data_IF_823292269574
#
_entry.id   IF_823292269574
#
_cell.length_a   1.000
_cell.length_b   1.000
_cell.length_c   1.000
_cell.angle_alpha   90.00
_cell.angle_beta   90.00
_cell.angle_gamma   90.00
#
_symmetry.space_group_name_H-M   'P 1'
#
loop_
_entity.id
_entity.type
_entity.pdbx_description
1 polymer ?
#
# COMPACT_ATOMS: atom_id res chain seq x y z
N UNK A 1 6.98 -22.15 12.54
CA UNK A 1 7.35 -21.00 11.68
C UNK A 1 6.46 -19.72 10.50
N UNK A 2 6.30 -19.14 10.83
CA UNK A 2 5.93 -18.06 10.42
C UNK A 2 6.20 -17.13 9.37
N UNK A 3 5.76 -16.64 7.99
CA UNK A 3 6.34 -15.44 7.15
C UNK A 3 4.50 -14.43 7.03
N UNK A 4 5.85 -13.64 6.80
CA UNK A 4 5.01 -12.32 6.65
C UNK A 4 5.17 -11.96 5.57
N UNK A 5 4.12 -11.24 4.58
CA UNK A 5 3.64 -10.86 3.69
C UNK A 5 3.14 -9.31 3.34
N UNK A 6 4.00 -8.60 3.16
CA UNK A 6 3.40 -6.57 3.13
C UNK A 6 3.26 -6.60 1.63
N UNK A 7 2.08 -6.31 1.36
CA UNK A 7 1.46 -6.12 0.12
C UNK A 7 1.75 -4.64 -0.47
N UNK A 8 1.98 -3.84 -1.22
CA UNK A 8 1.75 -2.86 -1.78
C UNK A 8 0.74 -2.47 -2.99
N UNK A 9 0.89 -1.49 -3.58
CA UNK A 9 -0.06 -1.36 -5.20
C UNK A 9 0.73 -2.25 -6.49
N UNK A 10 2.35 -2.05 -6.23
CA UNK A 10 3.08 -2.89 -7.42
C UNK A 10 2.18 -3.99 -7.20
N UNK A 11 1.74 -4.44 -6.34
CA UNK A 11 1.39 -5.79 -6.80
C UNK A 11 0.37 -6.02 -7.62
N UNK A 12 -0.44 -5.58 -7.54
CA UNK A 12 -1.94 -5.18 -8.35
C UNK A 12 -1.77 -4.60 -9.34
N UNK A 13 -0.80 -3.97 -10.11
CA UNK A 13 0.54 -3.32 -11.25
C UNK A 13 0.68 -4.64 -12.45
N UNK A 14 1.65 -5.37 -11.08
CA UNK A 14 2.14 -6.38 -11.61
C UNK A 14 1.46 -7.78 -12.20
N UNK A 15 -0.10 -7.44 -11.33
CA UNK A 15 -1.33 -8.29 -12.22
C UNK A 15 -1.81 -7.33 -13.66
N UNK A 16 -1.48 -6.83 -13.94
CA UNK A 16 -1.93 -5.88 -14.67
C UNK A 16 -3.32 -4.93 -14.81
N UNK A 17 -3.35 -4.53 -13.11
CA UNK A 17 -4.44 -3.59 -12.72
C UNK A 17 -4.06 -2.61 -13.03
N UNK A 18 -5.09 -1.42 -13.49
CA UNK A 18 -4.83 -0.24 -13.43
C UNK A 18 -5.20 0.73 -11.94
N UNK A 19 -4.01 0.54 -11.21
CA UNK A 19 -4.98 1.01 -9.55
C UNK A 19 -4.01 2.09 -9.14
N UNK A 20 -2.84 2.18 -10.25
CA UNK A 20 -2.44 3.77 -9.62
C UNK A 20 -3.14 4.91 -9.82
N UNK A 21 -2.88 5.91 -8.76
CA UNK A 21 -3.34 7.60 -8.53
C UNK A 21 -3.43 8.02 -10.13
N UNK A 22 -2.38 7.91 -11.14
CA UNK A 22 -1.80 7.72 -12.31
C UNK A 22 -3.41 7.34 -13.25
N UNK A 23 -3.30 6.06 -13.07
CA UNK A 23 -4.14 5.66 -13.42
C UNK A 23 -5.69 6.10 -13.21
N UNK A 24 -6.09 6.55 -12.11
CA UNK A 24 -7.05 7.21 -11.36
C UNK A 24 -7.34 8.76 -11.88
N UNK A 25 -6.18 9.59 -11.91
CA UNK A 25 -6.47 10.48 -12.24
C UNK A 25 -7.02 10.72 -14.29
N UNK A 26 -6.28 9.69 -14.23
CA UNK A 26 -6.66 9.45 -16.29
C UNK A 26 -8.22 8.88 -16.53
N UNK A 27 -8.60 8.01 -15.66
CA UNK A 27 -10.01 7.67 -15.47
C UNK A 27 -11.33 8.53 -15.88
N UNK A 28 -12.07 8.06 -16.37
CA UNK A 28 -13.57 8.92 -16.34
C UNK A 28 -14.04 9.57 -15.03
N UNK A 29 -14.61 8.36 -13.81
CA UNK A 29 -14.54 9.09 -12.34
C UNK A 29 -13.74 10.23 -12.13
N UNK A 30 -12.73 10.16 -12.26
CA UNK A 30 -11.70 11.56 -12.04
C UNK A 30 -12.15 12.80 -13.15
N UNK A 31 -12.21 12.94 -14.08
CA UNK A 31 -13.09 13.40 -15.16
C UNK A 31 -13.80 14.73 -14.68
N UNK A 32 -14.92 13.68 -13.94
CA UNK A 32 -16.01 14.23 -13.40
C UNK A 32 -15.92 15.24 -12.61
N UNK A 33 -14.69 15.23 -11.05
CA UNK A 33 -14.71 15.98 -10.37
C UNK A 33 -14.33 16.99 -10.67
N UNK A 34 -12.99 17.47 -12.11
CA UNK A 34 -12.21 18.94 -12.47
C UNK A 34 -13.34 19.58 -13.53
N UNK A 35 -14.61 18.93 -13.50
CA UNK A 35 -15.71 19.53 -14.49
C UNK A 35 -15.91 21.02 -13.81
N UNK A 36 -16.26 21.93 -14.80
CA UNK A 36 -16.78 23.26 -13.80
C UNK A 36 -18.01 23.24 -12.90
N UNK A 37 -18.79 22.67 -13.53
CA UNK A 37 -20.02 22.29 -12.80
C UNK A 37 -20.16 21.78 -11.14
N UNK A 38 -18.55 20.82 -10.70
CA UNK A 38 -18.28 20.67 -9.77
C UNK A 38 -17.06 21.19 -9.12
N UNK A 39 -17.51 21.46 -7.85
CA UNK A 39 -16.56 22.47 -6.84
C UNK A 39 -15.49 21.64 -5.88
N UNK A 40 -14.51 21.05 -7.18
CA UNK A 40 -13.74 20.48 -6.40
C UNK A 40 -12.04 21.31 -6.87
N UNK A 41 -11.78 21.72 -5.93
CA UNK A 41 -10.36 22.30 -6.10
C UNK A 41 -9.21 21.91 -5.79
N UNK A 42 -9.24 20.12 -4.71
CA UNK A 42 -8.02 19.32 -5.14
C UNK A 42 -7.73 19.04 -6.51
N UNK A 43 -8.68 18.22 -6.38
CA UNK A 43 -8.88 17.43 -7.76
C UNK A 43 -8.69 18.42 -9.20
N UNK A 44 -8.94 19.64 -9.01
CA UNK A 44 -8.40 20.30 -10.11
C UNK A 44 -6.68 20.78 -9.72
N UNK A 45 -6.46 20.93 -8.46
CA UNK A 45 -4.68 21.13 -8.48
C UNK A 45 -4.01 19.52 -8.72
N UNK A 46 -5.10 18.26 -8.07
CA UNK A 46 -4.11 17.34 -8.44
C UNK A 46 -4.00 16.98 -10.36
N UNK A 47 -4.88 17.36 -11.04
CA UNK A 47 -4.83 17.24 -12.57
C UNK A 47 -3.90 18.48 -12.77
N UNK A 48 -3.84 19.79 -12.24
CA UNK A 48 -2.18 20.36 -13.08
C UNK A 48 -0.75 19.65 -12.60
N UNK A 49 -0.42 19.52 -10.96
CA UNK A 49 0.55 18.42 -11.08
C UNK A 49 0.47 17.25 -11.70
N UNK A 50 -0.35 16.81 -12.30
CA UNK A 50 -0.30 15.34 -13.19
C UNK A 50 1.04 15.57 -14.50
N UNK A 51 0.07 16.44 -14.57
CA UNK A 51 0.40 17.15 -16.43
C UNK A 51 1.80 17.97 -16.15
N UNK A 52 2.36 18.43 -15.02
CA UNK A 52 3.56 18.83 -14.89
C UNK A 52 5.02 17.98 -14.11
N UNK A 53 4.00 16.47 -13.89
CA UNK A 53 5.48 15.40 -13.63
C UNK A 53 4.48 14.10 -13.35
N UNK A 54 4.41 13.51 -15.20
CA UNK A 54 3.97 12.60 -16.09
C UNK A 54 3.94 10.26 -14.82
N UNK A 55 5.06 10.63 -14.01
CA UNK A 55 5.48 9.24 -14.13
C UNK A 55 5.15 8.65 -12.65
N UNK A 56 5.08 9.71 -11.52
CA UNK A 56 4.33 8.88 -9.88
C UNK A 56 4.25 10.28 -9.37
N UNK A 57 3.32 10.29 -8.58
CA UNK A 57 1.98 11.08 -7.71
C UNK A 57 1.55 10.21 -6.57
N UNK A 58 2.70 10.89 -5.33
CA UNK A 58 2.24 10.60 -3.80
C UNK A 58 0.83 11.73 -4.02
N UNK A 59 -0.28 11.41 -4.06
CA UNK A 59 -1.63 12.08 -3.65
C UNK A 59 -1.69 12.39 -2.21
N UNK A 60 -1.29 11.44 -1.06
CA UNK A 60 -1.49 11.95 0.09
C UNK A 60 -0.57 12.64 0.75
N UNK A 61 0.79 13.02 -0.16
CA UNK A 61 1.33 13.77 0.48
C UNK A 61 1.43 15.54 -0.56
N UNK A 62 0.75 15.27 -1.70
CA UNK A 62 0.04 16.46 -2.08
C UNK A 62 -0.84 17.16 -1.74
N UNK A 63 -1.66 16.06 -0.80
CA UNK A 63 -3.09 17.00 0.01
C UNK A 63 -2.55 17.13 1.04
N UNK A 64 -1.18 16.66 1.59
CA UNK A 64 -0.60 17.59 2.75
C UNK A 64 -0.16 19.08 2.65
N UNK A 65 0.56 19.31 0.73
CA UNK A 65 1.15 20.11 0.59
C UNK A 65 -0.20 21.08 0.35
N UNK A 66 -0.93 20.80 -0.81
CA UNK A 66 -2.22 21.43 -0.83
C UNK A 66 -2.94 21.94 0.74
N UNK A 67 -3.28 21.70 2.00
CA UNK A 67 -3.73 21.67 2.71
C UNK A 67 -2.85 22.76 3.48
N UNK A 68 -1.78 23.04 3.17
CA UNK A 68 -0.86 23.64 3.66
C UNK A 68 -0.45 25.16 3.72
N UNK A 69 -0.33 24.72 2.18
CA UNK A 69 0.49 25.88 1.63
C UNK A 69 -0.75 26.51 0.51
N UNK A 70 -1.41 25.79 -0.06
CA UNK A 70 -2.51 26.43 -1.04
C UNK A 70 -4.14 26.78 -0.52
N UNK A 71 -4.85 25.81 0.38
CA UNK A 71 -5.90 25.99 0.73
C UNK A 71 -5.86 27.20 1.59
N UNK A 72 -6.86 27.80 1.69
CA UNK A 72 -7.16 28.65 2.68
C UNK A 72 -8.67 29.04 3.10
N UNK A 73 -9.13 28.09 3.40
CA UNK A 73 -10.73 28.41 3.75
C UNK A 73 -10.99 27.34 4.33
N UNK A 74 -11.98 26.94 5.23
CA UNK A 74 -12.30 26.30 6.96
C UNK A 74 -12.32 24.76 6.15
N UNK A 75 -11.56 24.03 7.13
CA UNK A 75 -11.62 22.61 6.87
C UNK A 75 -13.28 21.94 6.51
N UNK A 76 -14.35 22.30 7.10
CA UNK A 76 -15.32 21.81 7.27
C UNK A 76 -15.85 21.87 5.77
N UNK A 77 -15.73 23.13 4.25
CA UNK A 77 -15.65 22.94 3.45
C UNK A 77 -14.87 22.13 2.43
N UNK A 78 -13.60 21.79 3.01
CA UNK A 78 -12.77 20.93 2.10
C UNK A 78 -13.14 19.48 2.33
N UNK A 79 -14.11 19.28 4.15
CA UNK A 79 -14.66 17.73 3.81
C UNK A 79 -15.83 17.46 2.71
N UNK A 80 -16.13 17.98 2.19
CA UNK A 80 -16.77 17.40 1.02
C UNK A 80 -16.24 17.36 -0.44
N UNK A 81 -15.33 18.52 -0.58
CA UNK A 81 -14.50 18.11 -1.90
C UNK A 81 -13.51 16.64 -1.43
N UNK A 82 -12.95 16.47 -0.56
CA UNK A 82 -11.83 15.34 0.47
C UNK A 82 -12.82 13.83 0.03
N UNK A 83 -14.34 13.75 0.72
CA UNK A 83 -15.22 13.00 0.24
C UNK A 83 -15.41 12.41 -0.88
N UNK A 84 -15.62 13.27 -1.85
CA UNK A 84 -16.00 13.69 -3.52
C UNK A 84 -14.68 12.80 -3.87
N UNK A 85 -13.47 13.07 -3.60
CA UNK A 85 -12.63 12.47 -4.20
C UNK A 85 -12.15 10.82 -3.52
N UNK A 86 -12.79 10.79 -2.05
CA UNK A 86 -12.37 9.52 -1.72
C UNK A 86 -13.96 8.21 -1.91
N UNK A 87 -14.62 8.63 -2.61
CA UNK A 87 -16.11 7.94 -3.05
C UNK A 87 -15.42 7.83 -4.87
N UNK A 88 -15.00 9.08 -5.37
CA UNK A 88 -14.62 8.50 -7.07
C UNK A 88 -13.46 7.54 -6.98
N UNK A 89 -12.55 7.41 -6.08
CA UNK A 89 -11.44 6.60 -6.01
C UNK A 89 -11.95 5.56 -6.06
N UNK A 90 -12.94 5.18 -4.59
CA UNK A 90 -13.32 3.89 -4.30
C UNK A 90 -14.64 3.64 -5.86
N UNK A 91 -15.10 4.02 -6.30
CA UNK A 91 -15.93 3.81 -7.46
C UNK A 91 -14.90 3.52 -8.70
N UNK A 92 -14.01 4.07 -9.12
CA UNK A 92 -12.27 3.94 -9.97
C UNK A 92 -12.57 2.57 -9.82
N UNK A 93 -11.65 1.90 -8.43
CA UNK A 93 -10.80 0.71 -7.73
C UNK A 93 -12.09 -0.26 -7.96
N UNK A 94 -13.28 -0.01 -7.76
CA UNK A 94 -13.80 -1.64 -7.73
C UNK A 94 -14.27 -1.50 -9.08
N UNK A 95 -14.74 -0.74 -10.00
CA UNK A 95 -14.58 -0.78 -11.46
C UNK A 95 -13.34 -1.47 -12.20
N UNK A 96 -12.60 -1.16 -11.92
CA UNK A 96 -10.75 -1.79 -12.39
C UNK A 96 -10.91 -3.40 -12.06
N UNK A 97 -11.25 -3.58 -10.77
CA UNK A 97 -11.24 -4.81 -9.91
C UNK A 97 -12.31 -6.08 -10.68
N UNK A 98 -13.42 -5.60 -11.16
CA UNK A 98 -14.07 -6.39 -11.42
C UNK A 98 -14.06 -6.77 -13.12
N UNK A 99 -13.39 -5.39 -13.80
CA UNK A 99 -13.66 -5.50 -15.26
C UNK A 99 -11.86 -5.95 -16.05
N UNK A 100 -10.98 -6.31 -15.45
CA UNK A 100 -9.41 -6.06 -15.93
C UNK A 100 -9.06 -7.66 -15.78
N UNK A 101 -8.17 -8.24 -17.28
CA UNK A 101 -7.79 -9.49 -17.06
C UNK A 101 -6.55 -9.69 -16.24
N UNK A 102 -6.68 -10.40 -15.16
CA UNK A 102 -5.23 -10.50 -14.78
C UNK A 102 -4.45 -11.62 -15.33
N UNK A 103 -3.12 -11.20 -15.06
CA UNK A 103 -1.87 -11.83 -15.34
C UNK A 103 -1.29 -12.96 -14.45
N UNK A 104 -1.95 -14.09 -14.41
CA UNK A 104 -1.43 -15.10 -13.50
C UNK A 104 -0.08 -15.67 -13.89
N UNK A 105 0.66 -15.23 -15.04
CA UNK A 105 2.26 -15.46 -15.45
C UNK A 105 3.18 -14.40 -14.48
N UNK A 106 2.21 -13.71 -13.96
CA UNK A 106 3.27 -12.39 -13.29
C UNK A 106 3.92 -12.80 -11.84
N UNK A 107 5.17 -12.15 -11.34
CA UNK A 107 5.43 -11.81 -10.21
C UNK A 107 4.67 -12.39 -9.25
N UNK A 108 3.91 -11.46 -8.99
CA UNK A 108 2.49 -11.01 -8.05
C UNK A 108 1.64 -12.36 -7.94
N UNK A 109 1.40 -13.32 -8.91
CA UNK A 109 0.60 -14.29 -8.81
C UNK A 109 1.53 -15.41 -8.50
N UNK A 110 2.94 -15.45 -8.88
CA UNK A 110 4.19 -16.59 -7.81
C UNK A 110 3.92 -16.26 -6.15
N UNK A 111 3.56 -15.13 -5.83
CA UNK A 111 3.33 -14.76 -4.49
C UNK A 111 2.47 -15.75 -4.47
N UNK A 112 1.80 -15.13 -4.56
CA UNK A 112 0.36 -16.24 -4.15
C UNK A 112 0.44 -17.72 -4.32
N UNK A 113 1.36 -18.59 -5.24
CA UNK A 113 1.50 -19.68 -5.54
C UNK A 113 2.44 -20.30 -3.80
N UNK A 114 3.14 -18.94 -3.76
CA UNK A 114 4.09 -19.24 -2.27
C UNK A 114 3.56 -18.93 -1.34
N UNK A 115 2.32 -18.35 -0.99
CA UNK A 115 1.58 -18.55 0.06
C UNK A 115 0.74 -19.57 0.05
N UNK A 116 0.38 -20.06 -0.83
CA UNK A 116 -0.53 -21.91 -0.70
C UNK A 116 0.78 -22.79 -0.74
N UNK A 117 2.01 -22.47 -0.85
CA UNK A 117 3.05 -23.81 -0.71
C UNK A 117 3.10 -23.34 0.95
N UNK A 118 3.30 -22.21 1.46
CA UNK A 118 3.95 -22.17 2.80
C UNK A 118 2.77 -22.86 4.01
N UNK A 119 1.14 -22.09 3.50
CA UNK A 119 0.11 -23.11 3.80
C UNK A 119 -0.03 -25.08 3.86
N UNK A 120 0.46 -25.26 3.03
CA UNK A 120 0.51 -26.66 2.93
C UNK A 120 1.68 -27.05 3.32
N UNK A 121 3.24 -26.23 3.90
CA UNK A 121 3.52 -26.84 4.69
C UNK A 121 4.05 -26.76 5.94
N UNK A 122 2.84 -26.23 6.26
CA UNK A 122 2.17 -25.50 7.89
C UNK A 122 3.00 -24.80 8.21
N UNK A 123 3.10 -23.64 7.60
CA UNK A 123 3.78 -22.54 8.00
C UNK A 123 2.77 -21.44 8.03
N UNK A 124 2.54 -20.80 9.50
CA UNK A 124 1.94 -19.62 9.49
C UNK A 124 1.79 -18.19 8.57
N UNK A 125 0.84 -18.04 7.66
CA UNK A 125 0.87 -17.33 6.83
C UNK A 125 0.13 -16.20 7.18
N UNK A 126 0.76 -14.70 7.87
CA UNK A 126 0.54 -13.24 8.07
C UNK A 126 0.91 -12.24 6.58
N UNK A 127 -0.60 -11.52 5.94
CA UNK A 127 -0.27 -10.67 4.82
C UNK A 127 -1.12 -9.80 5.71
N UNK A 128 -0.04 -8.17 5.31
CA UNK A 128 -0.32 -7.00 5.68
C UNK A 128 -0.54 -6.08 4.20
N UNK A 129 -1.68 -6.45 3.91
CA UNK A 129 -2.23 -5.15 2.36
C UNK A 129 -2.30 -3.89 3.01
N UNK A 130 -1.57 -3.12 1.73
CA UNK A 130 -1.49 -1.61 1.96
C UNK A 130 -2.23 -1.22 0.90
N UNK A 131 -2.95 -2.30 -0.07
CA UNK A 131 -3.66 -2.01 -1.14
C UNK A 131 -5.18 -1.49 -0.56
N UNK A 132 -5.80 -0.76 -1.34
CA UNK A 132 -7.14 -0.55 -0.97
C UNK A 132 -8.06 -1.79 -1.73
N UNK A 133 -7.62 -2.59 -2.42
CA UNK A 133 -8.30 -3.98 -3.12
C UNK A 133 -7.71 -5.48 -2.64
N UNK A 134 -8.81 -5.98 -2.56
CA UNK A 134 -8.59 -7.57 -2.15
C UNK A 134 -7.78 -8.49 -2.72
N UNK A 135 -7.15 -8.40 -4.07
CA UNK A 135 -7.30 -8.41 -5.19
C UNK A 135 -6.06 -10.11 -4.76
N UNK A 136 -5.02 -10.35 -3.53
CA UNK A 136 -4.13 -11.24 -3.44
C UNK A 136 -4.89 -12.54 -3.02
N UNK A 137 -6.13 -11.88 -1.94
CA UNK A 137 -7.17 -13.22 -1.23
C UNK A 137 -7.61 -14.33 -2.08
N UNK A 138 -8.23 -13.12 -3.35
CA UNK A 138 -9.27 -13.26 -4.35
C UNK A 138 -8.20 -14.46 -5.13
N UNK A 139 -6.56 -14.22 -5.59
CA UNK A 139 -5.87 -14.69 -6.54
C UNK A 139 -5.34 -15.55 -5.69
N UNK A 140 -5.11 -15.78 -4.47
CA UNK A 140 -4.78 -16.78 -4.02
C UNK A 140 -6.17 -18.28 -3.90
N UNK A 141 -7.54 -17.52 -3.39
CA UNK A 141 -8.23 -18.79 -3.55
C UNK A 141 -8.75 -19.02 -4.51
N UNK A 142 -8.57 -18.25 -5.64
CA UNK A 142 -8.62 -18.87 -6.98
C UNK A 142 -7.98 -20.07 -7.52
N UNK A 143 -6.57 -19.54 -7.30
CA UNK A 143 -5.47 -20.64 -7.69
C UNK A 143 -5.57 -22.11 -6.90
N UNK A 144 -5.70 -21.82 -5.57
CA UNK A 144 -6.17 -23.13 -4.55
C UNK A 144 -7.93 -23.73 -4.72
N UNK A 145 -8.54 -22.89 -5.37
CA UNK A 145 -9.77 -23.29 -6.30
C UNK A 145 -9.40 -24.79 -7.53
N UNK A 146 -8.44 -23.85 -8.61
CA UNK A 146 -8.27 -24.84 -9.36
C UNK A 146 -7.34 -25.22 -9.36
N UNK A 147 -6.69 -26.26 -8.24
CA UNK A 147 -5.34 -27.47 -7.92
C UNK A 147 -6.67 -28.35 -7.59
N UNK A 148 -6.40 -28.96 -8.90
CA UNK A 148 -7.01 -30.52 -8.14
C UNK A 148 -6.29 -31.50 -7.59
N UNK A 149 -5.22 -31.30 -7.36
CA UNK A 149 -4.35 -32.52 -6.28
C UNK A 149 -4.36 -32.38 -4.97
N UNK A 150 -4.54 -30.99 -4.17
CA UNK A 150 -4.26 -30.92 -2.63
C UNK A 150 -4.90 -29.43 -2.85
N UNK A 151 -5.83 -28.75 -1.95
CA UNK A 151 -6.22 -27.57 -1.23
C UNK A 151 -5.74 -27.69 0.08
N UNK A 152 -5.63 -26.26 0.26
CA UNK A 152 -5.43 -25.98 1.45
C UNK A 152 -6.62 -25.02 1.87
N UNK A 153 -6.52 -24.70 3.53
CA UNK A 153 -7.28 -24.09 4.02
C UNK A 153 -7.04 -22.39 4.26
N UNK A 154 -7.30 -21.46 3.47
CA UNK A 154 -6.91 -20.45 2.81
C UNK A 154 -7.07 -19.32 3.66
N UNK A 155 -8.27 -19.65 5.07
CA UNK A 155 -8.84 -18.97 6.10
C UNK A 155 -7.78 -19.43 7.47
N UNK A 156 -6.64 -19.95 7.25
CA UNK A 156 -5.90 -19.96 8.05
C UNK A 156 -4.54 -18.72 7.85
N UNK A 157 -5.23 -17.65 6.67
CA UNK A 157 -4.18 -16.75 6.37
C UNK A 157 -4.59 -15.31 7.34
N UNK A 158 -3.78 -15.21 8.35
CA UNK A 158 -3.71 -13.85 9.01
C UNK A 158 -3.63 -12.38 8.55
N UNK A 159 -4.58 -12.22 7.76
CA UNK A 159 -4.88 -11.34 7.09
C UNK A 159 -5.42 -10.08 7.76
N UNK A 160 -4.65 -8.96 7.42
CA UNK A 160 -4.87 -7.48 7.94
C UNK A 160 -4.78 -6.29 6.61
N UNK A 161 -5.39 -5.31 6.88
CA UNK A 161 -5.75 -4.24 5.63
C UNK A 161 -5.51 -2.69 6.12
N UNK A 162 -4.37 -2.12 7.20
CA UNK A 162 -4.38 -0.70 7.12
C UNK A 162 -4.85 0.07 6.42
N UNK A 163 -5.23 -0.30 5.41
CA UNK A 163 -6.02 0.89 4.63
C UNK A 163 -7.21 0.72 4.36
N UNK A 164 -7.67 -0.05 4.50
CA UNK A 164 -9.27 -0.76 4.37
C UNK A 164 -9.41 -1.18 3.10
N UNK A 165 -10.60 -1.09 2.61
CA UNK A 165 -10.85 -2.40 1.56
C UNK A 165 -12.22 -1.50 0.94
N UNK A 166 -11.99 -1.52 -0.39
CA UNK A 166 -13.38 -0.80 -1.32
C UNK A 166 -14.38 -1.57 -0.38
N UNK A 167 -14.75 -2.54 -0.52
CA UNK A 167 -16.34 -3.01 -0.02
C UNK A 167 -16.56 -2.20 1.45
N UNK A 168 -15.83 -2.21 2.32
CA UNK A 168 -16.00 -1.54 3.80
C UNK A 168 -15.48 -0.25 3.79
N UNK A 169 -14.70 0.27 2.82
CA UNK A 169 -14.26 1.77 3.23
C UNK A 169 -12.96 1.93 3.04
N UNK A 170 -12.41 2.93 2.38
CA UNK A 170 -11.03 2.75 1.54
C UNK A 170 -10.25 3.64 3.02
N UNK A 171 -9.20 3.89 3.82
CA UNK A 171 -8.55 4.67 4.31
C UNK A 171 -7.98 5.53 3.63
N UNK A 172 -7.99 6.46 3.48
CA UNK A 172 -7.63 7.58 2.45
C UNK A 172 -7.53 9.04 3.02
N UNK A 173 -5.73 9.31 3.48
CA UNK A 173 -5.29 10.31 4.00
C UNK A 173 -4.07 10.59 4.23
N UNK A 174 -3.60 11.56 4.91
CA UNK A 174 -2.54 11.84 5.75
C UNK A 174 -2.08 11.22 7.13
N UNK A 175 -0.65 10.94 7.04
CA UNK A 175 -0.11 10.21 8.50
C UNK A 175 -0.92 11.05 9.93
N UNK A 176 -1.07 10.64 10.87
CA UNK A 176 -1.30 10.96 11.95
C UNK A 176 -0.24 11.97 12.74
N UNK A 177 0.94 11.84 12.42
CA UNK A 177 2.26 12.64 12.63
C UNK A 177 2.43 14.02 11.60
N UNK A 178 1.40 13.96 10.81
CA UNK A 178 1.67 15.59 9.67
C UNK A 178 1.45 16.45 10.47
N UNK A 179 2.48 17.42 9.94
CA UNK A 179 2.14 18.38 10.58
C UNK A 179 1.61 19.37 9.43
N UNK A 180 0.23 19.65 10.04
CA UNK A 180 -1.25 20.75 9.52
C UNK A 180 -1.09 21.71 10.42
N UNK A 181 -0.90 22.94 9.77
CA UNK A 181 -0.67 24.08 10.33
C UNK A 181 -1.95 24.56 11.15
N UNK A 182 -3.18 24.26 11.07
CA UNK A 182 -4.17 24.35 11.31
C UNK A 182 -5.26 22.94 11.38
N UNK A 183 -4.32 21.88 12.50
CA UNK A 183 -5.25 20.71 12.36
C UNK A 183 -5.95 20.14 12.83
N UNK A 184 -6.55 21.45 14.05
CA UNK A 184 -8.22 21.27 14.56
C UNK A 184 -9.13 20.60 13.26
N UNK A 185 -9.40 21.79 12.47
CA UNK A 185 -10.01 21.67 11.21
C UNK A 185 -9.86 21.11 10.41
N UNK A 186 -8.71 19.99 10.26
CA UNK A 186 -8.57 19.40 9.25
C UNK A 186 -7.85 18.13 9.75
N UNK A 187 -8.20 17.32 11.09
CA UNK A 187 -8.11 16.45 11.15
C UNK A 187 -9.12 14.80 10.96
N UNK A 188 -10.07 15.04 10.73
CA UNK A 188 -10.24 14.07 9.66
C UNK A 188 -9.59 14.05 8.39
N UNK A 189 -8.82 14.55 7.81
CA UNK A 189 -7.95 14.14 6.95
C UNK A 189 -6.74 12.70 7.74
N UNK A 190 -6.15 12.70 8.47
CA UNK A 190 -5.78 11.46 9.10
C UNK A 190 -6.17 10.25 8.89
N UNK A 191 -5.52 9.43 8.35
CA UNK A 191 -5.61 8.25 8.57
C UNK A 191 -6.25 7.56 9.57
N UNK A 192 -5.83 8.03 10.92
CA UNK A 192 -6.09 7.42 12.04
C UNK A 192 -7.45 7.74 12.06
N UNK A 193 -7.85 9.32 11.97
CA UNK A 193 -9.39 9.68 12.14
C UNK A 193 -10.43 9.23 11.78
N UNK A 194 -10.00 8.13 10.27
CA UNK A 194 -11.08 7.35 9.75
C UNK A 194 -11.52 6.11 10.22
N UNK A 195 -12.97 6.31 10.29
CA UNK A 195 -13.09 4.96 11.35
C UNK A 195 -13.40 3.91 10.16
N UNK A 196 -12.59 3.70 9.39
CA UNK A 196 -12.30 2.72 8.38
C UNK A 196 -10.97 1.71 9.16
N UNK A 197 -10.21 3.08 9.72
CA UNK A 197 -8.69 2.78 9.90
C UNK A 197 -8.62 1.54 10.93
N UNK A 198 -7.77 0.82 10.58
CA UNK A 198 -7.78 -0.69 11.32
C UNK A 198 -6.53 -0.24 12.42
N UNK A 199 -6.29 0.03 13.51
CA UNK A 199 -5.27 0.44 14.32
C UNK A 199 -4.67 -1.28 14.25
N UNK A 200 -4.53 -1.94 13.67
CA UNK A 200 -4.30 -3.79 13.80
C UNK A 200 -2.40 -3.21 14.24
N UNK A 201 -2.28 -3.71 15.37
CA UNK A 201 -0.63 -3.94 15.83
C UNK A 201 -0.43 -4.94 15.11
N UNK A 202 -0.05 -4.79 13.46
CA UNK A 202 0.62 -5.18 12.52
C UNK A 202 2.31 -5.99 13.14
N UNK A 203 2.59 -5.01 13.83
CA UNK A 203 3.87 -4.64 14.25
C UNK A 203 4.34 -6.18 15.00
N UNK A 204 3.35 -6.85 15.43
CA UNK A 204 3.53 -8.46 16.12
C UNK A 204 4.10 -9.44 15.27
N UNK A 205 3.36 -8.78 14.02
CA UNK A 205 3.76 -9.91 12.76
C UNK A 205 5.33 -10.19 12.45
N UNK A 206 5.49 -8.92 12.35
CA UNK A 206 7.36 -9.13 12.12
C UNK A 206 7.75 -9.29 13.20
N UNK A 207 7.69 -9.40 14.34
CA UNK A 207 8.59 -9.74 15.00
C UNK A 207 8.43 -11.62 15.05
N UNK A 208 7.29 -12.19 15.17
CA UNK A 208 7.24 -13.39 15.25
C UNK A 208 7.79 -14.35 13.53
N UNK A 209 7.66 -13.49 12.53
CA UNK A 209 7.94 -13.97 11.60
C UNK A 209 9.67 -14.32 11.38
N UNK A 210 10.04 -15.38 10.36
CA UNK A 210 11.17 -15.81 10.44
C UNK A 210 11.61 -15.26 8.64
N UNK A 211 10.66 -14.95 7.98
CA UNK A 211 10.60 -14.64 6.77
C UNK A 211 9.78 -13.41 6.35
N UNK A 212 10.13 -12.23 5.76
CA UNK A 212 9.48 -11.17 5.67
C UNK A 212 9.35 -10.83 4.09
N UNK A 213 8.40 -10.85 3.41
CA UNK A 213 8.57 -10.69 2.01
C UNK A 213 7.91 -9.00 1.91
N UNK A 214 8.14 -7.98 1.12
CA UNK A 214 7.42 -6.99 0.61
C UNK A 214 7.31 -6.73 -0.56
N UNK A 215 6.40 -6.91 -1.14
CA UNK A 215 6.20 -6.79 -2.70
C UNK A 215 5.34 -5.44 -3.31
N UNK A 216 6.01 -4.52 -4.31
CA UNK A 216 5.09 -4.03 -5.03
C UNK A 216 5.01 -2.34 -4.01
N UNK A 217 5.50 -2.60 -2.41
CA UNK A 217 5.24 -1.16 -1.68
C UNK A 217 6.38 -0.26 -2.05
N UNK A 218 6.26 0.89 -2.34
CA UNK A 218 7.06 1.79 -3.00
C UNK A 218 7.99 2.59 -1.40
N UNK A 219 7.69 2.18 -0.49
CA UNK A 219 8.49 3.02 1.24
C UNK A 219 7.80 4.56 1.21
N UNK A 220 7.17 4.62 0.66
CA UNK A 220 6.29 6.33 0.47
C UNK A 220 6.61 6.86 1.82
N UNK A 221 6.50 8.43 1.45
CA UNK A 221 6.04 9.10 3.13
C UNK A 221 5.38 9.36 3.74
N UNK A 222 4.14 8.72 3.05
CA UNK A 222 2.91 8.65 3.24
C UNK A 222 2.70 7.47 4.22
N UNK A 223 3.39 6.32 4.10
CA UNK A 223 3.41 5.53 5.46
C UNK A 223 4.52 5.23 5.76
N UNK A 224 5.44 6.43 5.94
CA UNK A 224 6.59 6.08 6.96
C UNK A 224 6.38 5.79 8.14
N UNK A 225 5.56 6.08 9.45
CA UNK A 225 4.62 5.91 10.51
C UNK A 225 4.72 4.29 10.80
N UNK A 226 4.07 3.92 9.74
CA UNK A 226 3.89 2.39 9.41
C UNK A 226 5.02 1.43 9.29
N UNK A 227 6.48 1.77 8.90
CA UNK A 227 7.57 1.15 8.49
C UNK A 227 8.36 1.38 9.17
N UNK A 228 8.43 2.30 9.44
CA UNK A 228 10.19 2.78 10.54
C UNK A 228 10.43 1.93 11.59
N UNK A 229 9.07 1.78 12.43
CA UNK A 229 9.13 0.69 13.41
C UNK A 229 9.83 -0.97 13.05
N UNK A 230 9.43 -1.32 11.84
CA UNK A 230 9.96 -2.43 11.65
C UNK A 230 11.36 -2.44 10.88
N UNK A 231 11.78 -1.50 10.25
CA UNK A 231 13.26 -1.47 9.70
C UNK A 231 14.09 -0.77 11.32
N UNK A 232 13.65 -0.61 12.05
CA UNK A 232 13.84 0.04 13.21
C UNK A 232 14.52 -0.97 14.03
N UNK A 233 13.58 -2.11 13.91
CA UNK A 233 13.58 -2.94 14.69
C UNK A 233 14.81 -4.68 13.99
N UNK A 234 14.40 -4.14 12.51
CA UNK A 234 15.23 -4.76 11.70
C UNK A 234 17.27 -4.52 12.02
N UNK A 235 17.39 -3.38 12.06
CA UNK A 235 18.62 -2.79 11.98
C UNK A 235 19.21 -3.36 13.42
N UNK A 236 18.23 -2.98 14.36
CA UNK A 236 18.29 -3.02 15.90
C UNK A 236 18.73 -4.71 16.59
N UNK A 237 17.95 -5.50 15.94
CA UNK A 237 18.25 -6.94 16.53
C UNK A 237 19.09 -7.72 15.67
N UNK A 238 19.51 -8.77 16.46
CA UNK A 238 20.96 -9.02 16.26
C UNK A 238 20.60 -10.95 16.76
N UNK A 239 19.64 -10.96 17.96
CA UNK A 239 18.98 -12.33 18.32
C UNK A 239 18.63 -13.50 17.15
N UNK A 240 17.94 -12.98 16.01
CA UNK A 240 17.25 -14.11 15.45
C UNK A 240 17.49 -13.20 13.48
N UNK A 241 18.85 -13.92 13.08
CA UNK A 241 18.91 -13.80 11.31
C UNK A 241 17.17 -14.25 10.41
N UNK A 242 16.73 -12.95 10.20
CA UNK A 242 15.67 -13.23 9.58
C UNK A 242 16.22 -12.90 7.91
N UNK A 243 15.17 -13.46 7.19
CA UNK A 243 14.84 -13.50 5.34
C UNK A 243 14.18 -12.41 5.23
N UNK A 244 14.81 -11.14 4.54
CA UNK A 244 13.99 -9.90 4.00
C UNK A 244 14.26 -10.27 2.66
N UNK A 245 12.88 -10.59 1.84
CA UNK A 245 12.76 -10.42 0.30
C UNK A 245 12.29 -9.38 -0.04
N UNK A 246 13.12 -8.25 -1.12
CA UNK A 246 12.37 -6.55 -1.19
C UNK A 246 12.12 -7.00 -2.97
N UNK A 247 10.48 -7.12 -3.16
CA UNK A 247 10.48 -6.96 -4.13
C UNK A 247 9.85 -5.61 -5.21
N UNK A 248 11.00 -4.50 -5.94
CA UNK A 248 10.54 -3.49 -6.43
C UNK A 248 10.74 -3.72 -7.89
N UNK A 249 10.29 -2.46 -8.87
CA UNK A 249 10.93 -2.37 -10.22
C UNK A 249 11.97 -2.17 -10.28
N UNK A 250 13.25 -2.72 -11.66
CA UNK A 250 14.49 -2.43 -11.04
C UNK A 250 14.97 -0.89 -11.49
N UNK A 251 14.30 -0.13 -12.78
CA UNK A 251 14.22 0.82 -12.91
C UNK A 251 14.33 1.86 -11.58
N UNK A 252 13.60 1.47 -10.28
CA UNK A 252 13.61 1.93 -9.38
C UNK A 252 14.73 2.45 -8.10
N UNK A 253 15.44 1.33 -8.16
CA UNK A 253 16.26 0.83 -7.66
C UNK A 253 16.69 1.62 -6.81
N UNK A 254 17.43 2.58 -6.77
CA UNK A 254 18.40 4.15 -6.62
C UNK A 254 17.06 4.71 -5.57
N UNK A 255 15.76 4.97 -6.04
CA UNK A 255 14.97 5.81 -5.27
C UNK A 255 14.36 5.07 -4.46
N UNK A 256 14.15 3.32 -4.21
CA UNK A 256 14.34 2.43 -3.30
C UNK A 256 15.14 1.95 -2.23
N UNK A 257 16.51 2.71 -2.98
CA UNK A 257 17.88 2.62 -2.06
C UNK A 257 17.66 3.49 -0.53
N UNK A 258 17.31 4.94 -1.42
CA UNK A 258 17.75 6.15 -0.64
C UNK A 258 16.76 5.79 0.14
N UNK A 259 15.27 5.87 0.06
CA UNK A 259 14.05 5.23 0.73
C UNK A 259 14.36 4.24 1.80
N UNK A 260 14.49 2.73 1.68
CA UNK A 260 15.90 2.26 2.77
C UNK A 260 16.94 2.89 3.48
N UNK A 261 17.88 3.46 3.07
CA UNK A 261 18.46 4.02 4.14
C UNK A 261 17.58 5.39 5.00
N UNK A 262 16.24 5.83 4.53
CA UNK A 262 15.74 6.86 5.53
C UNK A 262 15.33 5.88 6.56
N UNK A 263 14.53 5.20 6.16
CA UNK A 263 14.06 3.91 7.23
C UNK A 263 14.74 3.65 7.98
N UNK A 264 15.98 3.19 7.92
CA UNK A 264 17.07 2.12 8.26
C UNK A 264 17.65 3.85 9.11
N UNK A 265 17.47 4.42 9.03
CA UNK A 265 18.19 6.14 9.49
C UNK A 265 19.95 5.96 9.05
N UNK A 266 20.34 5.40 7.99
CA UNK A 266 21.64 5.08 7.42
C UNK A 266 22.26 3.73 8.32
N UNK A 267 21.49 3.15 8.53
CA UNK A 267 21.35 1.67 8.99
C UNK A 267 21.64 0.46 7.90
N UNK A 268 21.27 0.41 6.65
CA UNK A 268 21.60 -0.46 5.68
C UNK A 268 22.60 -1.30 5.60
N UNK A 269 23.91 -1.32 6.40
CA UNK A 269 25.21 -2.25 6.62
C UNK A 269 24.89 -2.96 7.51
N UNK A 270 24.47 -2.38 9.05
CA UNK A 270 24.10 -3.11 9.81
C UNK A 270 22.45 -4.00 9.08
N UNK A 271 21.59 -3.78 8.87
CA UNK A 271 20.20 -4.32 8.21
C UNK A 271 20.81 -5.45 7.34
N UNK A 272 22.23 -5.36 6.31
CA UNK A 272 22.56 -6.56 5.75
C UNK A 272 23.79 -7.63 6.45
N UNK A 273 24.11 -7.53 7.31
CA UNK A 273 25.19 -8.04 8.73
C UNK A 273 24.19 -9.18 9.17
N UNK A 274 22.94 -8.18 10.06
CA UNK A 274 21.65 -8.69 11.03
C UNK A 274 21.01 -9.94 10.18
N UNK A 275 20.65 -9.47 8.97
CA UNK A 275 19.90 -10.47 7.98
C UNK A 275 19.84 -10.66 6.52
N UNK A 276 19.38 -11.90 6.53
CA UNK A 276 19.36 -12.33 5.17
C UNK A 276 19.00 -11.37 3.87
N UNK A 277 19.51 -10.21 3.24
CA UNK A 277 18.75 -9.29 2.91
C UNK A 277 18.58 -9.43 0.76
N UNK A 278 17.35 -9.62 0.40
CA UNK A 278 17.24 -10.48 -0.90
C UNK A 278 16.32 -9.31 -2.10
N UNK A 279 17.09 -8.87 -2.79
CA UNK A 279 16.57 -7.72 -3.80
C UNK A 279 16.07 -8.55 -4.95
N UNK A 280 14.80 -8.53 -5.46
CA UNK A 280 14.15 -9.24 -6.32
C UNK A 280 14.47 -10.57 -6.29
N UNK A 281 14.64 -11.26 -5.75
CA UNK A 281 15.43 -12.89 -5.73
C UNK A 281 14.31 -13.11 -6.53
N UNK A 282 14.65 -14.38 -7.18
CA UNK A 282 13.99 -15.49 -7.59
C UNK A 282 12.84 -16.57 -7.17
N UNK A 283 11.80 -16.71 -7.82
CA UNK A 283 10.69 -17.81 -7.41
C UNK A 283 11.20 -19.26 -7.05
#
# INVERSE_FOLDING_TARGET
MTNLYIIGNGFDLDLGLKTSYADFIESDEFKELIKPSTDCSFAKYLNEKYRENYKWMDVENELKIYINNIYNKNGTAFKQEFNLIKKSLREYLNKVTLNEKINYNSNAARICNKILTDLKNNIEVRVVNFNYTNTLLSIVKKINSDNVSVKVETEKIIYLNPHGEIQNGIVFGIEDGALLDNKKDFLYLTKGADPNHVYSDWHESYFKSNEITVFGHSLGDSDFDSFAPLFSYLVSSRDSKKKLNLYFLEEDSDFYNMRLDKYTQGGLTALSINHIVKRNPEF
#
